data_IF_381821984849
#
_entry.id   IF_381821984849
#
_cell.length_a   1.000
_cell.length_b   1.000
_cell.length_c   1.000
_cell.angle_alpha   90.00
_cell.angle_beta   90.00
_cell.angle_gamma   90.00
#
_symmetry.space_group_name_H-M   'P 1'
#
loop_
_entity.id
_entity.type
_entity.pdbx_description
1 polymer ?
#
# COMPACT_ATOMS: atom_id res chain seq x y z
N UNK A 1 8.14 0.50 10.91
CA UNK A 1 7.61 -0.29 9.52
C UNK A 1 8.01 -0.62 8.13
N UNK A 2 8.50 -0.81 7.61
CA UNK A 2 9.23 -0.94 6.25
C UNK A 2 8.25 -1.77 5.56
N UNK A 3 7.63 -1.06 4.48
CA UNK A 3 6.64 -2.00 3.34
C UNK A 3 7.79 -3.10 2.79
N UNK A 4 7.28 -3.58 2.23
CA UNK A 4 7.92 -4.94 1.32
C UNK A 4 7.95 -4.28 -0.47
N UNK A 5 8.68 -4.65 -1.18
CA UNK A 5 8.95 -4.53 -2.45
C UNK A 5 7.53 -4.76 -2.76
N UNK A 6 7.62 -5.83 -2.95
CA UNK A 6 5.90 -6.26 -3.48
C UNK A 6 4.73 -5.13 -3.62
N UNK A 7 4.26 -4.94 -2.30
CA UNK A 7 3.63 -3.66 -1.89
C UNK A 7 3.82 -2.17 -2.61
N UNK A 8 5.24 -2.07 -1.57
CA UNK A 8 5.32 -0.85 -3.36
C UNK A 8 5.37 -0.96 -4.50
N UNK A 9 5.92 -1.80 -5.28
CA UNK A 9 5.48 -2.20 -6.58
C UNK A 9 3.72 -2.46 -6.88
N UNK A 10 2.77 -3.06 -6.08
CA UNK A 10 1.78 -3.06 -5.94
C UNK A 10 0.82 -1.33 -6.31
N UNK A 11 1.12 -0.98 -5.18
CA UNK A 11 0.92 0.75 -5.33
C UNK A 11 1.17 1.20 -6.36
N UNK A 12 2.27 1.48 -6.38
CA UNK A 12 2.94 1.99 -7.98
C UNK A 12 2.34 1.86 -9.25
N UNK A 13 2.01 0.38 -9.53
CA UNK A 13 1.29 -0.51 -10.04
C UNK A 13 0.08 0.35 -10.81
N UNK A 14 -1.07 0.51 -9.20
CA UNK A 14 -2.42 1.25 -9.22
C UNK A 14 -2.28 2.52 -9.12
N UNK A 15 -1.30 3.51 -9.02
CA UNK A 15 -1.49 4.68 -9.24
C UNK A 15 -0.98 5.28 -10.87
N UNK A 16 -0.43 4.32 -11.50
CA UNK A 16 -0.03 4.26 -12.54
C UNK A 16 -1.02 3.80 -13.52
N UNK A 17 -1.77 3.14 -12.85
CA UNK A 17 -2.81 2.80 -13.98
C UNK A 17 -4.04 3.22 -13.81
N UNK A 18 -4.65 4.40 -12.41
CA UNK A 18 -5.09 4.98 -12.22
C UNK A 18 -5.00 6.54 -12.65
N UNK A 19 -4.10 6.99 -12.99
CA UNK A 19 -3.66 7.86 -13.72
C UNK A 19 -4.18 7.96 -15.20
N UNK A 20 -3.61 6.64 -16.05
CA UNK A 20 -3.92 6.39 -17.27
C UNK A 20 -4.91 6.65 -17.88
N UNK A 21 -5.37 7.41 -18.56
CA UNK A 21 -7.10 7.75 -19.31
C UNK A 21 -6.94 6.44 -20.07
N UNK A 22 -6.23 5.52 -20.40
CA UNK A 22 -6.70 4.33 -20.91
C UNK A 22 -5.86 2.89 -21.00
N UNK A 23 -6.39 2.38 -21.39
CA UNK A 23 -5.63 0.80 -21.38
C UNK A 23 -4.16 0.88 -21.19
N UNK A 24 -3.32 0.68 -20.49
CA UNK A 24 -2.09 0.23 -19.80
C UNK A 24 -1.48 -1.22 -19.88
N UNK A 25 -0.52 -1.35 -21.01
CA UNK A 25 0.69 -2.73 -21.47
C UNK A 25 1.11 -3.01 -20.33
N UNK A 26 1.23 -4.11 -19.53
CA UNK A 26 2.37 -4.61 -18.42
C UNK A 26 3.97 -3.94 -19.18
N UNK A 27 4.11 -4.09 -20.06
CA UNK A 27 5.28 -3.57 -20.83
C UNK A 27 5.03 -1.94 -20.17
N UNK A 28 4.51 -1.52 -20.89
CA UNK A 28 4.77 0.28 -20.54
C UNK A 28 4.73 0.27 -19.22
N UNK A 29 3.70 -0.16 -18.12
CA UNK A 29 3.51 -0.17 -16.91
C UNK A 29 5.08 -0.48 -15.84
N UNK A 30 5.36 -1.77 -16.67
CA UNK A 30 7.15 -2.51 -16.01
C UNK A 30 8.05 -1.17 -16.73
N UNK A 31 7.75 -0.66 -17.83
CA UNK A 31 8.89 0.63 -17.95
C UNK A 31 8.95 1.97 -17.00
N UNK A 32 7.52 2.28 -17.10
CA UNK A 32 7.02 3.40 -16.19
C UNK A 32 7.43 3.49 -14.65
N UNK A 33 6.99 2.48 -14.01
CA UNK A 33 7.46 2.54 -12.71
C UNK A 33 8.59 1.73 -12.10
N UNK A 34 9.50 1.45 -13.12
CA UNK A 34 10.45 0.86 -12.79
C UNK A 34 10.77 -0.67 -12.18
N UNK A 35 9.89 -1.31 -12.57
CA UNK A 35 9.61 -2.88 -12.12
C UNK A 35 9.85 -3.84 -13.03
N UNK A 36 10.99 -4.83 -12.44
CA UNK A 36 11.01 -6.24 -14.09
C UNK A 36 9.69 -6.84 -13.97
N UNK A 37 8.98 -6.82 -15.10
CA UNK A 37 8.18 -6.99 -16.18
C UNK A 37 7.72 -8.63 -15.40
N UNK A 38 8.63 -9.67 -15.20
CA UNK A 38 7.65 -10.69 -14.46
C UNK A 38 7.62 -10.68 -13.29
N UNK A 39 7.82 -9.74 -12.02
CA UNK A 39 7.41 -9.79 -10.89
C UNK A 39 5.90 -9.07 -11.11
N UNK A 40 6.10 -7.82 -11.83
CA UNK A 40 4.99 -7.23 -11.95
C UNK A 40 3.77 -7.93 -12.49
N UNK A 41 4.05 -8.76 -13.34
CA UNK A 41 3.05 -9.77 -13.55
C UNK A 41 2.19 -10.91 -12.71
N UNK A 42 2.98 -11.11 -11.81
CA UNK A 42 2.58 -11.90 -10.74
C UNK A 42 1.82 -10.99 -9.56
N UNK A 43 1.97 -9.61 -9.80
CA UNK A 43 1.31 -8.68 -8.62
C UNK A 43 -0.13 -8.51 -9.41
N UNK A 44 -0.03 -8.07 -10.75
CA UNK A 44 -1.27 -8.23 -11.23
C UNK A 44 -2.36 -9.24 -11.59
N UNK A 45 -1.46 -10.33 -11.32
CA UNK A 45 -2.45 -11.52 -11.02
C UNK A 45 -3.21 -10.76 -9.89
N UNK A 46 -2.34 -10.64 -9.31
CA UNK A 46 -3.00 -10.85 -7.60
C UNK A 46 -4.21 -9.94 -7.16
N UNK A 47 -3.58 -8.77 -7.71
CA UNK A 47 -4.46 -7.72 -7.85
C UNK A 47 -6.19 -7.65 -8.42
N UNK A 48 -5.77 -8.12 -9.79
CA UNK A 48 -6.89 -8.81 -10.70
C UNK A 48 -7.84 -9.72 -9.78
N UNK A 49 -7.25 -10.61 -9.06
CA UNK A 49 -7.81 -11.53 -8.14
C UNK A 49 -8.59 -10.86 -7.05
N UNK A 50 -7.78 -9.55 -6.87
CA UNK A 50 -8.21 -8.82 -5.69
C UNK A 50 -9.70 -7.93 -6.00
N UNK A 51 -9.70 -7.74 -7.11
CA UNK A 51 -10.82 -7.29 -8.10
C UNK A 51 -10.45 -5.15 -8.21
N UNK A 52 -9.26 -5.06 -7.89
CA UNK A 52 -8.68 -3.72 -8.10
C UNK A 52 -8.20 -3.38 -9.88
N UNK A 53 -7.91 -4.59 -10.16
CA UNK A 53 -7.59 -4.28 -11.80
C UNK A 53 -8.06 -5.02 -12.90
N UNK A 54 -8.24 -4.67 -13.97
CA UNK A 54 -9.21 -5.84 -14.77
C UNK A 54 -7.94 -6.08 -16.19
N UNK A 55 -7.28 -7.35 -16.60
CA UNK A 55 -6.94 -7.34 -17.64
C UNK A 55 -7.60 -7.53 -18.57
N UNK A 56 -7.78 -6.58 -19.74
CA UNK A 56 -8.14 -6.95 -21.18
C UNK A 56 -6.66 -8.00 -21.98
N UNK A 57 -6.86 -9.30 -22.57
CA UNK A 57 -6.33 -9.85 -23.59
C UNK A 57 -6.14 -9.40 -24.81
N UNK A 58 -5.15 -9.86 -25.32
CA UNK A 58 -4.73 -9.41 -26.98
C UNK A 58 -3.69 -8.51 -27.03
N UNK A 59 -3.83 -8.18 -28.50
CA UNK A 59 -2.71 -7.48 -29.06
C UNK A 59 -2.26 -6.13 -28.10
N UNK A 60 -3.84 -5.55 -28.19
CA UNK A 60 -3.82 -3.73 -27.67
C UNK A 60 -4.40 -4.20 -26.46
N UNK A 61 -4.46 -5.28 -25.87
CA UNK A 61 -4.79 -5.64 -24.09
C UNK A 61 -3.78 -4.35 -23.40
N UNK A 62 -4.31 -4.88 -22.40
CA UNK A 62 -3.67 -3.83 -21.09
C UNK A 62 -4.13 -4.29 -19.67
N UNK A 63 -4.33 -3.09 -18.73
CA UNK A 63 -4.78 -3.13 -17.72
C UNK A 63 -5.41 -2.00 -17.35
N UNK A 64 -6.73 -2.17 -16.71
CA UNK A 64 -7.76 -1.09 -16.31
C UNK A 64 -7.99 -0.70 -14.75
N UNK A 65 -8.30 0.02 -13.88
CA UNK A 65 -8.91 -0.26 -12.43
C UNK A 65 -10.16 -1.00 -13.00
N UNK A 66 -10.38 -1.83 -12.01
CA UNK A 66 -12.40 -2.42 -12.08
C UNK A 66 -12.80 -1.90 -11.17
N UNK A 67 -12.73 -1.25 -10.51
CA UNK A 67 -13.45 0.04 -10.00
C UNK A 67 -12.83 1.52 -9.25
N UNK A 68 -13.67 2.20 -9.03
CA UNK A 68 -13.28 3.98 -8.79
C UNK A 68 -11.60 3.98 -7.99
N UNK A 69 -10.91 5.04 -8.48
CA UNK A 69 -9.74 4.60 -7.47
C UNK A 69 -10.23 5.32 -6.03
N UNK A 70 -11.26 5.95 -5.97
CA UNK A 70 -11.58 6.58 -4.64
C UNK A 70 -12.61 5.41 -3.75
N UNK A 71 -12.62 4.39 -4.42
CA UNK A 71 -12.88 2.97 -3.85
C UNK A 71 -11.63 2.22 -3.38
N UNK A 72 -10.95 2.51 -3.77
CA UNK A 72 -9.70 1.65 -3.34
C UNK A 72 -8.58 2.27 -2.17
N UNK A 73 -8.47 2.12 -0.78
CA UNK A 73 -7.66 2.27 0.05
C UNK A 73 -6.33 1.77 0.02
N UNK A 74 -5.16 2.90 0.56
CA UNK A 74 -4.07 2.26 0.41
C UNK A 74 -4.03 0.88 1.60
N UNK A 75 -5.01 0.96 2.81
CA UNK A 75 -5.21 -0.11 3.66
C UNK A 75 -5.67 -1.70 3.39
N UNK A 76 -6.49 -1.30 2.32
CA UNK A 76 -6.90 -2.67 1.59
C UNK A 76 -5.68 -3.35 1.22
N UNK A 77 -4.82 -2.55 0.32
CA UNK A 77 -3.83 -2.90 -0.50
C UNK A 77 -3.00 -3.43 0.58
N UNK A 78 -2.24 -2.74 1.65
CA UNK A 78 -1.50 -3.19 2.39
C UNK A 78 -1.64 -3.95 3.21
N UNK A 79 -3.04 -4.38 3.38
CA UNK A 79 -3.29 -5.45 4.31
C UNK A 79 -2.95 -6.80 3.47
N UNK A 80 -3.46 -6.76 2.07
CA UNK A 80 -3.55 -8.01 1.14
C UNK A 80 -1.59 -8.21 1.09
N UNK A 81 -1.41 -7.39 1.07
CA UNK A 81 0.19 -8.08 0.74
C UNK A 81 0.80 -8.08 1.80
N UNK A 82 0.92 -7.61 2.69
CA UNK A 82 1.52 -7.45 4.28
C UNK A 82 1.03 -8.40 5.40
N UNK A 83 -0.19 -8.70 5.04
CA UNK A 83 -1.44 -9.42 6.19
C UNK A 83 -1.28 -8.87 7.19
N UNK A 84 -0.26 -8.35 7.95
CA UNK A 84 -0.23 -7.49 9.19
C UNK A 84 0.42 -5.82 9.01
N UNK A 85 -0.63 -5.30 9.38
CA UNK A 85 -0.76 -3.54 9.82
C UNK A 85 -0.04 -3.64 11.62
N UNK A 86 0.56 -4.57 12.65
CA UNK A 86 1.07 -4.31 13.65
C UNK A 86 2.64 -4.68 13.58
N UNK A 87 3.05 -3.83 14.53
CA UNK A 87 4.77 -3.93 14.60
C UNK A 87 4.79 -4.78 15.81
N UNK A 88 3.56 -5.43 16.81
CA UNK A 88 4.02 -6.50 17.82
C UNK A 88 2.55 -7.60 17.19
N UNK A 89 2.68 -9.03 17.21
CA UNK A 89 1.78 -9.61 16.64
C UNK A 89 0.67 -9.52 17.79
N UNK A 90 0.71 -9.70 19.13
CA UNK A 90 0.12 -9.95 20.10
C UNK A 90 -0.96 -7.99 20.14
N UNK A 91 -0.79 -7.14 19.21
CA UNK A 91 -1.88 -5.99 18.74
C UNK A 91 -2.31 -6.66 17.66
N UNK A 92 -1.84 -7.50 17.04
CA UNK A 92 -2.63 -7.41 15.24
C UNK A 92 -3.88 -8.47 15.63
N UNK A 93 -4.45 -7.98 14.58
CA UNK A 93 -6.01 -8.25 14.53
C UNK A 93 -6.01 -9.40 13.49
N UNK A 94 -5.37 -9.09 12.49
CA UNK A 94 -5.73 -10.44 11.63
C UNK A 94 -4.17 -11.25 11.49
N UNK A 95 -3.35 -11.35 12.77
CA UNK A 95 -2.24 -12.35 12.60
C UNK A 95 -1.83 -12.60 14.34
N UNK A 96 -2.92 -12.37 15.04
CA UNK A 96 -3.08 -12.47 17.06
C UNK A 96 -1.93 -13.54 17.26
N UNK A 97 -0.94 -13.33 17.90
CA UNK A 97 0.00 -14.69 18.65
C UNK A 97 0.20 -13.79 19.95
N UNK A 98 -0.01 -14.33 21.16
CA UNK A 98 0.29 -14.10 22.42
C UNK A 98 1.53 -14.18 23.12
N UNK A 99 1.79 -13.28 23.75
CA UNK A 99 3.36 -12.98 24.09
C UNK A 99 2.95 -13.69 26.20
N UNK A 100 4.54 -13.94 26.41
CA UNK A 100 4.02 -14.38 27.66
C UNK A 100 4.24 -13.33 28.89
N UNK A 101 4.09 -12.21 28.32
CA UNK A 101 4.66 -10.96 29.60
C UNK A 101 3.07 -10.04 28.82
N UNK A 102 2.21 -10.63 28.22
CA UNK A 102 1.13 -9.82 27.47
C UNK A 102 0.41 -8.63 28.51
N UNK A 103 -0.06 -9.49 29.68
CA UNK A 103 -0.86 -9.13 31.21
C UNK A 103 -0.53 -8.04 31.76
N UNK A 104 1.23 -8.06 31.75
CA UNK A 104 1.71 -6.85 32.50
C UNK A 104 2.65 -5.91 30.99
N UNK A 105 2.66 -6.07 30.35
CA UNK A 105 3.10 -4.99 29.05
C UNK A 105 2.66 -3.94 29.10
N UNK A 106 3.78 -2.91 29.83
CA UNK A 106 3.05 -1.65 29.69
C UNK A 106 3.47 -0.72 28.33
N UNK A 107 3.84 -1.33 27.64
CA UNK A 107 4.22 -0.46 26.47
C UNK A 107 3.31 -1.14 25.28
N UNK A 108 2.46 -2.07 25.18
CA UNK A 108 1.42 -2.52 24.91
C UNK A 108 0.26 -1.56 24.50
N UNK A 109 0.13 -0.82 25.20
CA UNK A 109 -1.00 -0.27 25.19
C UNK A 109 -0.55 0.89 23.85
N UNK A 110 0.81 1.33 23.94
CA UNK A 110 1.26 2.45 23.05
C UNK A 110 1.40 1.64 21.70
N UNK A 111 1.94 0.87 21.49
CA UNK A 111 1.92 -0.16 20.05
C UNK A 111 0.18 -0.75 19.62
N UNK A 112 -0.79 -1.04 20.62
CA UNK A 112 -2.36 -0.95 20.17
C UNK A 112 -2.48 0.38 19.43
N UNK A 113 -2.20 1.52 20.31
CA UNK A 113 -2.45 2.67 19.48
C UNK A 113 -1.79 3.39 18.20
N UNK A 114 -0.29 2.82 18.18
CA UNK A 114 0.15 2.99 16.87
C UNK A 114 -0.61 2.55 15.58
N UNK A 115 -0.76 0.69 16.10
CA UNK A 115 -1.32 0.25 15.47
C UNK A 115 -2.71 0.55 14.43
N UNK A 116 -3.96 1.26 15.77
CA UNK A 116 -4.93 1.70 15.27
C UNK A 116 -5.00 2.94 14.40
N UNK A 117 -3.61 3.92 15.21
CA UNK A 117 -3.64 5.54 14.13
C UNK A 117 -3.39 4.87 12.73
N UNK A 118 -2.35 3.85 12.47
CA UNK A 118 -1.78 4.00 11.61
C UNK A 118 -2.91 3.14 10.55
N UNK A 119 -3.84 1.89 11.12
CA UNK A 119 -5.08 1.67 10.37
C UNK A 119 -5.82 2.45 9.95
N UNK A 120 -6.58 3.48 10.97
CA UNK A 120 -7.58 4.21 10.28
C UNK A 120 -7.11 5.30 9.22
N UNK A 121 -5.57 5.93 9.73
CA UNK A 121 -5.10 6.68 8.39
C UNK A 121 -5.00 5.90 6.87
N UNK A 122 -4.50 4.47 6.94
CA UNK A 122 -4.64 3.91 5.47
C UNK A 122 -6.00 3.89 4.73
N UNK A 123 -7.05 3.72 5.96
CA UNK A 123 -8.17 3.00 5.50
C UNK A 123 -9.03 4.00 5.12
N UNK A 124 -8.61 5.23 5.68
CA UNK A 124 -9.14 6.73 5.15
C UNK A 124 -8.32 7.51 3.86
N UNK A 125 -7.45 6.82 3.29
CA UNK A 125 -6.57 6.91 2.67
C UNK A 125 -6.57 6.21 0.90
N UNK A 126 -7.67 7.09 0.21
CA UNK A 126 -7.89 6.34 -1.25
C UNK A 126 -6.76 6.65 -2.01
N UNK A 127 -6.77 5.93 -3.29
CA UNK A 127 -5.74 6.28 -4.16
C UNK A 127 -5.99 7.38 -5.07
N UNK A 128 -7.47 7.39 -5.29
CA UNK A 128 -7.73 9.42 -5.76
C UNK A 128 -7.14 10.27 -4.56
N UNK A 129 -7.74 10.29 -3.57
CA UNK A 129 -6.69 11.27 -2.26
C UNK A 129 -5.48 11.40 -2.46
N UNK A 130 -4.69 10.53 -2.82
CA UNK A 130 -2.97 10.42 -3.05
C UNK A 130 -2.48 11.23 -4.43
N UNK A 131 -3.32 10.75 -5.81
CA UNK A 131 -3.31 11.43 -6.74
C UNK A 131 -3.21 12.72 -7.36
N UNK A 132 -4.22 13.40 -5.86
CA UNK A 132 -4.28 14.99 -5.81
C UNK A 132 -3.27 15.72 -4.97
N UNK A 133 -2.07 15.18 -4.76
CA UNK A 133 -0.94 15.60 -3.69
C UNK A 133 0.67 15.61 -4.32
N UNK A 134 0.71 16.67 -4.05
CA UNK A 134 2.04 17.13 -4.58
C UNK A 134 3.34 16.01 -3.57
N UNK A 135 4.39 15.47 -4.61
CA UNK A 135 5.34 14.52 -4.25
C UNK A 135 6.44 14.88 -3.12
N UNK A 136 6.26 14.35 -2.33
CA UNK A 136 7.14 14.90 -1.07
C UNK A 136 8.78 15.05 -1.19
N UNK A 137 9.26 15.97 -1.48
CA UNK A 137 10.60 16.13 -1.62
C UNK A 137 11.57 15.80 -0.50
N UNK A 138 13.11 15.62 -0.84
CA UNK A 138 14.08 15.45 0.29
C UNK A 138 13.65 16.31 1.90
N UNK A 139 13.63 17.73 1.24
CA UNK A 139 13.94 18.73 1.99
C UNK A 139 12.40 18.74 3.13
N UNK A 140 11.44 18.49 2.60
CA UNK A 140 9.93 18.13 3.77
C UNK A 140 10.33 16.84 4.41
N UNK A 141 10.98 15.72 4.21
CA UNK A 141 11.05 15.06 5.19
C UNK A 141 12.05 15.30 6.47
N UNK A 142 13.24 15.87 5.63
CA UNK A 142 13.91 16.54 6.67
C UNK A 142 13.55 17.79 7.83
N UNK A 143 12.27 18.60 7.05
CA UNK A 143 11.80 19.58 8.25
C UNK A 143 10.61 19.27 9.32
N UNK A 144 11.82 19.75 10.40
CA UNK A 144 11.35 19.87 11.74
C UNK A 144 9.83 19.45 12.25
N UNK A 145 9.23 20.06 11.51
CA UNK A 145 7.24 20.30 11.19
C UNK A 145 6.63 18.99 11.06
N UNK A 146 7.52 17.60 10.28
CA UNK A 146 7.17 17.01 10.04
C UNK A 146 7.86 15.62 10.83
N UNK A 147 8.43 16.25 11.85
CA UNK A 147 9.56 15.41 11.99
C UNK A 147 9.07 14.12 13.52
N UNK A 148 8.16 15.20 14.03
CA UNK A 148 7.16 14.60 15.44
C UNK A 148 8.05 13.65 16.09
N UNK A 149 9.31 14.37 16.73
CA UNK A 149 10.10 13.67 17.74
C UNK A 149 11.28 14.00 17.07
N UNK A 150 12.41 12.82 17.45
CA UNK A 150 14.13 13.00 17.03
C UNK A 150 13.99 12.39 16.28
N UNK A 151 13.34 12.29 14.64
CA UNK A 151 13.26 11.83 13.99
C UNK A 151 14.41 10.97 13.27
N UNK A 152 14.10 10.01 13.86
CA UNK A 152 14.86 8.84 13.55
C UNK A 152 14.10 7.86 12.40
#
# INVERSE_FOLDING_TARGET
MKVSKKTDYALRALFAIAEADSLISIRELSEQIDVPRRFLENIMLEMNKAGWVKSIPGRYGGYVLAKNSDEITMGEVIRYFEGMIAMISCVSVSSYEPCSQEGKCYFRRVFLNIRNLTAQILDKTTIASCLGQAPVTKEDVLKEEFVGGLGI
#
